data_IF_401713877675
#
_entry.id   IF_401713877675
#
_cell.length_a   1.000
_cell.length_b   1.000
_cell.length_c   1.000
_cell.angle_alpha   90.00
_cell.angle_beta   90.00
_cell.angle_gamma   90.00
#
_symmetry.space_group_name_H-M   'P 1'
#
loop_
_entity.id
_entity.type
_entity.pdbx_description
1 polymer ?
#
# COMPACT_ATOMS: atom_id res chain seq x y z
N UNK A 1 32.85 14.85 13.84
CA UNK A 1 32.06 15.99 15.26
C UNK A 1 31.34 14.44 15.54
N UNK A 2 30.76 14.85 17.20
CA UNK A 2 29.38 13.86 17.44
C UNK A 2 28.72 14.47 16.72
N UNK A 3 27.73 13.16 16.23
CA UNK A 3 26.55 13.17 15.97
C UNK A 3 25.30 14.28 16.94
N UNK A 4 25.24 14.96 16.20
CA UNK A 4 23.82 16.10 16.91
C UNK A 4 22.97 15.22 17.74
N UNK A 5 21.75 15.51 18.01
CA UNK A 5 21.11 15.62 18.75
C UNK A 5 19.54 16.73 18.78
N UNK A 6 18.31 15.66 18.83
CA UNK A 6 17.07 16.36 18.99
C UNK A 6 16.58 16.11 20.70
N UNK A 7 16.24 17.48 21.02
CA UNK A 7 14.79 17.27 21.89
C UNK A 7 13.56 16.97 21.69
N UNK A 8 13.35 15.85 21.57
CA UNK A 8 11.78 15.26 22.03
C UNK A 8 10.77 16.31 23.05
N UNK A 9 9.82 15.95 22.79
CA UNK A 9 8.65 16.83 23.53
C UNK A 9 8.44 16.61 25.10
N UNK A 10 8.88 15.74 25.65
CA UNK A 10 9.52 14.96 26.61
C UNK A 10 10.72 15.38 27.75
N UNK A 11 11.81 16.16 26.94
CA UNK A 11 13.19 16.50 27.01
C UNK A 11 13.60 15.15 26.88
N UNK A 12 13.63 13.88 26.34
CA UNK A 12 14.43 12.87 26.19
C UNK A 12 15.64 13.29 25.23
N UNK A 13 16.90 13.24 24.64
CA UNK A 13 17.38 13.65 23.96
C UNK A 13 17.75 12.29 22.66
N UNK A 14 17.38 12.47 21.40
CA UNK A 14 17.71 11.47 20.82
C UNK A 14 18.79 11.46 19.57
N UNK A 15 19.45 10.76 19.54
CA UNK A 15 20.49 11.03 18.00
C UNK A 15 19.97 11.09 16.64
N UNK A 16 20.51 11.92 16.15
CA UNK A 16 20.07 12.48 14.55
C UNK A 16 20.47 11.31 13.96
N UNK A 17 21.42 10.85 14.08
CA UNK A 17 21.64 9.63 12.94
C UNK A 17 21.60 8.04 13.85
N UNK A 18 20.52 6.98 13.51
CA UNK A 18 20.45 5.85 14.55
C UNK A 18 20.93 4.93 13.05
N UNK A 19 21.26 3.89 13.81
CA UNK A 19 21.92 2.52 12.88
C UNK A 19 20.35 1.80 12.16
N UNK A 20 19.96 1.83 11.58
CA UNK A 20 18.82 1.03 11.00
C UNK A 20 19.30 -0.29 10.91
N UNK A 21 18.36 -1.30 11.56
CA UNK A 21 18.39 -2.58 11.23
C UNK A 21 18.09 -3.69 10.38
N UNK A 22 16.98 -3.02 10.00
CA UNK A 22 15.93 -4.17 9.16
C UNK A 22 16.57 -4.90 7.81
N UNK A 23 16.31 -5.69 7.65
CA UNK A 23 17.28 -7.08 6.65
C UNK A 23 18.20 -6.98 7.37
N UNK A 24 18.58 -7.51 8.82
CA UNK A 24 19.85 -8.41 8.77
C UNK A 24 19.98 -9.80 8.62
N UNK A 25 20.63 -10.48 7.85
CA UNK A 25 20.91 -11.86 7.83
C UNK A 25 21.01 -12.69 9.38
N UNK A 26 19.85 -13.28 9.49
CA UNK A 26 19.54 -14.38 11.02
C UNK A 26 20.39 -15.64 10.68
N UNK A 27 21.51 -15.64 10.49
CA UNK A 27 22.42 -17.40 10.51
C UNK A 27 23.16 -16.58 12.29
N UNK A 28 23.01 -15.89 12.89
CA UNK A 28 23.08 -16.26 14.20
C UNK A 28 24.57 -14.63 14.65
N UNK A 29 24.91 -14.68 13.20
CA UNK A 29 26.21 -13.45 13.28
C UNK A 29 25.58 -11.68 13.74
N UNK A 30 26.17 -10.72 14.48
CA UNK A 30 25.96 -9.58 14.34
C UNK A 30 26.80 -8.57 12.95
N UNK A 31 26.63 -9.34 12.32
CA UNK A 31 26.85 -8.70 10.85
C UNK A 31 26.75 -7.14 10.94
N UNK A 32 27.59 -6.41 10.76
CA UNK A 32 27.54 -5.04 10.98
C UNK A 32 27.54 -4.02 11.84
N UNK A 33 26.61 -5.15 13.07
CA UNK A 33 26.14 -4.56 14.33
C UNK A 33 27.43 -3.78 15.30
N UNK A 34 28.30 -5.13 15.69
CA UNK A 34 29.95 -4.67 16.48
C UNK A 34 30.66 -3.64 15.87
N UNK A 35 30.51 -3.24 14.60
CA UNK A 35 31.49 -2.67 13.45
C UNK A 35 30.30 -1.56 13.39
N UNK A 36 29.72 -1.55 13.82
CA UNK A 36 28.59 -0.19 13.67
C UNK A 36 29.13 0.76 14.92
N UNK A 37 29.35 -0.38 16.80
CA UNK A 37 29.55 0.52 17.48
C UNK A 37 31.00 0.86 17.72
N UNK A 38 31.88 -0.02 16.48
CA UNK A 38 33.45 0.63 16.82
C UNK A 38 33.05 1.81 16.06
N UNK A 39 32.99 1.70 15.19
CA UNK A 39 32.78 3.09 14.05
C UNK A 39 32.09 4.97 15.14
N UNK A 40 31.44 4.36 15.83
CA UNK A 40 30.68 5.32 16.72
C UNK A 40 29.35 5.33 16.82
N UNK A 41 28.35 4.52 16.40
CA UNK A 41 27.04 4.37 16.56
C UNK A 41 26.98 4.37 17.83
N UNK A 42 25.95 4.96 18.15
CA UNK A 42 24.94 5.09 19.94
C UNK A 42 23.71 5.05 19.67
N UNK A 43 23.07 5.03 18.80
CA UNK A 43 21.94 4.92 18.51
C UNK A 43 21.34 3.83 17.38
N UNK A 44 20.33 2.82 18.05
CA UNK A 44 20.13 1.73 16.94
C UNK A 44 18.44 1.57 16.94
N UNK A 45 17.76 1.58 15.40
CA UNK A 45 16.71 1.39 15.34
C UNK A 45 16.22 0.29 14.53
N UNK A 46 15.66 -0.44 15.77
CA UNK A 46 15.25 -2.51 15.55
C UNK A 46 13.37 -2.44 15.24
N UNK A 47 12.98 -3.14 15.67
CA UNK A 47 11.44 -3.39 15.87
C UNK A 47 11.50 -5.30 16.12
N UNK A 48 10.44 -5.51 17.03
CA UNK A 48 10.19 -6.85 17.18
C UNK A 48 9.57 -7.69 15.90
N UNK A 49 8.91 -6.54 14.53
CA UNK A 49 9.04 -7.71 13.72
C UNK A 49 10.34 -7.99 13.07
N UNK A 50 11.07 -7.25 13.87
CA UNK A 50 12.22 -7.38 12.53
C UNK A 50 13.10 -8.72 12.99
N UNK A 51 12.62 -9.13 14.46
CA UNK A 51 13.27 -10.29 15.17
C UNK A 51 14.97 -10.63 15.14
N UNK A 52 15.39 -9.46 15.14
CA UNK A 52 16.72 -9.23 15.43
C UNK A 52 17.35 -8.61 16.80
N UNK A 53 16.03 -8.22 17.56
CA UNK A 53 16.29 -7.49 19.08
C UNK A 53 17.13 -7.96 19.39
N UNK A 54 17.41 -9.73 19.72
CA UNK A 54 18.80 -10.29 20.49
C UNK A 54 20.27 -9.75 20.30
N UNK A 55 20.21 -9.42 19.08
CA UNK A 55 21.25 -9.63 18.54
C UNK A 55 21.67 -8.40 18.48
N UNK A 56 20.54 -7.10 18.74
CA UNK A 56 21.09 -5.69 18.60
C UNK A 56 21.60 -5.43 20.26
N UNK A 57 21.11 -6.20 21.33
CA UNK A 57 21.26 -6.58 22.21
C UNK A 57 22.39 -6.98 22.56
N UNK A 58 22.59 -8.05 21.88
CA UNK A 58 24.09 -8.73 22.13
C UNK A 58 24.91 -7.44 21.52
N UNK A 59 24.99 -6.94 20.71
CA UNK A 59 25.78 -6.10 19.61
C UNK A 59 26.34 -5.06 20.79
N UNK A 60 25.44 -4.27 21.85
CA UNK A 60 25.72 -3.26 22.50
C UNK A 60 26.74 -4.23 24.21
N UNK A 61 25.70 -5.34 24.41
CA UNK A 61 26.30 -5.57 26.04
C UNK A 61 28.11 -6.02 25.50
N UNK A 62 28.14 -6.84 24.34
CA UNK A 62 29.95 -6.93 24.08
C UNK A 62 30.59 -5.61 23.79
N UNK A 63 29.81 -5.00 23.14
CA UNK A 63 30.84 -3.47 23.20
C UNK A 63 31.71 -3.04 24.63
N UNK A 64 30.95 -3.51 25.15
CA UNK A 64 31.52 -2.75 27.10
C UNK A 64 31.50 -1.61 27.36
N UNK A 65 30.67 -0.91 26.52
CA UNK A 65 30.41 0.35 26.98
C UNK A 65 28.99 0.36 27.62
N UNK A 66 28.96 1.76 28.66
CA UNK A 66 27.71 1.50 29.11
C UNK A 66 26.37 1.71 28.44
N UNK A 67 25.30 1.27 29.46
CA UNK A 67 24.09 1.44 28.56
C UNK A 67 23.37 2.75 27.99
N UNK A 68 23.79 2.92 29.35
CA UNK A 68 23.35 4.78 29.06
C UNK A 68 23.87 5.45 28.01
N UNK A 69 25.06 5.12 27.55
CA UNK A 69 25.73 5.82 26.23
C UNK A 69 24.67 5.62 24.85
N UNK A 70 23.90 4.95 25.21
CA UNK A 70 22.67 4.17 23.92
C UNK A 70 21.75 4.75 23.96
N UNK A 71 21.04 4.71 22.90
CA UNK A 71 19.63 5.09 22.22
C UNK A 71 19.23 3.52 21.86
N UNK A 72 18.26 3.36 22.23
CA UNK A 72 17.59 2.23 21.36
C UNK A 72 16.03 2.20 21.51
N UNK A 73 15.84 2.43 19.87
CA UNK A 73 14.51 2.45 19.39
C UNK A 73 13.63 1.02 19.11
N UNK A 74 13.05 0.38 20.09
CA UNK A 74 12.05 -0.32 19.31
C UNK A 74 10.68 -0.56 18.59
N UNK A 75 9.92 -1.61 18.36
CA UNK A 75 8.25 -1.18 17.81
C UNK A 75 7.60 -2.49 17.55
N UNK A 76 6.36 -1.83 18.66
CA UNK A 76 4.99 -2.85 18.76
C UNK A 76 4.83 -3.45 17.24
N UNK A 77 4.78 -4.82 17.02
CA UNK A 77 4.33 -5.66 15.51
C UNK A 77 2.88 -5.47 15.71
N UNK A 78 2.07 -5.55 14.40
CA UNK A 78 0.70 -5.47 14.13
C UNK A 78 -0.01 -6.40 14.39
N UNK A 79 0.84 -7.84 14.79
CA UNK A 79 -0.07 -8.91 15.13
C UNK A 79 0.09 -9.08 16.51
N UNK A 80 0.67 -7.55 17.39
CA UNK A 80 0.63 -7.85 18.99
C UNK A 80 -0.01 -6.77 19.83
N UNK A 81 -0.99 -6.12 18.81
CA UNK A 81 -1.87 -5.12 19.22
C UNK A 81 -2.69 -5.42 20.16
N UNK A 82 -3.04 -6.69 20.38
CA UNK A 82 -4.38 -7.39 21.56
C UNK A 82 -3.73 -7.74 22.59
N UNK A 83 -2.01 -7.30 22.31
CA UNK A 83 -1.82 -7.86 24.23
C UNK A 83 -0.29 -6.83 24.22
N UNK A 84 -0.59 -5.48 24.50
CA UNK A 84 0.45 -4.73 24.35
C UNK A 84 1.74 -4.39 24.72
N UNK A 85 1.13 -5.00 26.62
CA UNK A 85 1.89 -5.49 27.55
C UNK A 85 3.21 -6.18 27.47
N UNK A 86 2.26 -7.24 27.55
CA UNK A 86 3.11 -8.87 26.64
C UNK A 86 4.00 -8.74 25.85
N UNK A 87 4.05 -8.11 24.85
CA UNK A 87 4.79 -7.77 23.73
C UNK A 87 6.12 -7.07 24.09
N UNK A 88 5.50 -5.57 24.99
CA UNK A 88 6.61 -5.26 25.25
C UNK A 88 8.14 -5.60 26.37
N UNK A 89 7.06 -6.38 27.21
CA UNK A 89 7.66 -7.71 28.05
C UNK A 89 8.98 -8.40 26.89
N UNK A 90 8.50 -8.68 25.76
CA UNK A 90 8.78 -9.34 24.87
C UNK A 90 10.47 -9.24 24.28
N UNK A 91 9.60 -7.69 23.45
CA UNK A 91 11.26 -7.01 23.54
C UNK A 91 12.01 -6.40 24.52
N UNK A 92 11.70 -6.44 25.56
CA UNK A 92 12.49 -5.98 26.26
C UNK A 92 13.64 -6.99 26.39
N UNK A 93 13.20 -8.50 27.04
CA UNK A 93 13.64 -9.66 26.97
C UNK A 93 14.55 -10.26 25.73
N UNK A 94 14.26 -10.06 24.39
CA UNK A 94 14.90 -10.25 23.48
C UNK A 94 16.20 -9.15 23.68
N UNK A 95 15.36 -7.84 23.86
CA UNK A 95 17.02 -7.17 23.90
C UNK A 95 18.01 -7.09 24.81
N UNK A 96 17.30 -8.12 26.35
CA UNK A 96 18.09 -8.27 27.14
C UNK A 96 19.17 -6.88 27.79
N UNK A 97 18.82 -5.82 27.90
CA UNK A 97 19.42 -4.77 28.18
C UNK A 97 19.12 -4.03 29.58
N UNK A 98 19.37 -3.40 30.05
CA UNK A 98 19.05 -2.73 31.71
C UNK A 98 18.00 -1.36 31.17
N UNK A 99 17.24 -1.54 32.00
CA UNK A 99 16.04 -0.56 32.12
C UNK A 99 15.96 0.68 32.52
N UNK A 100 15.72 1.83 31.34
CA UNK A 100 14.41 2.06 30.82
C UNK A 100 15.15 1.78 28.87
N UNK A 101 14.19 1.28 28.21
CA UNK A 101 14.24 1.39 26.89
C UNK A 101 13.84 2.97 26.53
N UNK A 102 14.63 3.05 25.54
CA UNK A 102 14.53 4.65 24.88
C UNK A 102 13.41 4.99 24.33
N UNK A 103 13.29 4.40 23.64
CA UNK A 103 11.73 4.54 22.50
C UNK A 103 11.34 3.16 22.14
N UNK A 104 9.76 3.62 22.22
CA UNK A 104 9.04 2.26 22.02
C UNK A 104 8.00 3.07 20.80
N UNK A 105 7.53 2.46 19.56
CA UNK A 105 6.78 2.87 18.71
C UNK A 105 5.71 1.73 18.51
N UNK A 106 4.63 2.34 18.19
CA UNK A 106 3.47 1.39 17.29
C UNK A 106 4.11 1.39 16.05
N UNK A 107 3.77 -0.04 15.32
CA UNK A 107 5.00 0.59 14.46
C UNK A 107 4.05 0.64 12.80
N UNK A 108 2.60 0.62 13.13
CA UNK A 108 1.59 0.75 12.11
C UNK A 108 0.59 1.29 13.15
N UNK A 109 -0.73 1.83 12.10
CA UNK A 109 -1.83 2.68 12.98
C UNK A 109 -2.67 1.03 12.59
N UNK A 110 -2.48 0.00 12.76
CA UNK A 110 -3.45 -1.23 12.85
C UNK A 110 -2.81 -2.51 13.24
N UNK A 111 -4.18 -3.37 14.22
CA UNK A 111 -3.15 -4.63 14.49
C UNK A 111 -3.27 -5.61 12.62
N UNK A 112 -2.91 -7.04 13.30
CA UNK A 112 -3.13 -7.72 11.97
C UNK A 112 -3.29 -9.26 12.56
N UNK A 113 -4.07 -10.02 12.36
CA UNK A 113 -4.06 -11.46 12.59
C UNK A 113 -4.51 -12.60 11.28
N UNK A 114 -3.49 -13.21 11.46
CA UNK A 114 -2.94 -13.97 10.69
C UNK A 114 -2.15 -12.80 8.91
N UNK A 115 -3.46 -12.89 7.69
CA UNK A 115 -2.91 -12.31 7.16
C UNK A 115 -4.47 -11.71 6.23
N UNK A 116 -5.06 -10.76 8.11
CA UNK A 116 -5.81 -9.72 7.62
C UNK A 116 -5.49 -9.13 8.78
N UNK A 117 -5.01 -7.22 8.17
CA UNK A 117 -5.25 -6.05 8.90
C UNK A 117 -6.75 -5.57 9.51
N UNK A 118 -6.72 -5.30 10.88
CA UNK A 118 -7.72 -4.60 11.44
C UNK A 118 -7.29 -3.46 11.99
N UNK A 119 -8.79 -2.55 12.36
CA UNK A 119 -8.31 -1.24 13.41
C UNK A 119 -9.74 -1.30 14.37
N UNK A 120 -9.93 -2.28 14.65
CA UNK A 120 -11.18 -2.02 15.78
C UNK A 120 -12.09 -3.75 15.54
N UNK A 121 -13.30 -3.59 16.49
CA UNK A 121 -14.18 -5.04 16.25
C UNK A 121 -14.53 -5.15 14.86
N UNK A 122 -14.80 -6.53 14.60
CA UNK A 122 -15.02 -7.67 15.38
C UNK A 122 -13.24 -8.07 15.78
N UNK A 123 -12.10 -7.43 14.70
CA UNK A 123 -10.58 -8.01 14.24
C UNK A 123 -9.84 -7.86 15.69
N UNK A 124 -10.25 -6.79 16.35
CA UNK A 124 -9.45 -6.80 17.61
C UNK A 124 -9.39 -5.13 17.71
N UNK A 125 -8.66 -4.71 18.90
CA UNK A 125 -8.56 -3.09 19.30
C UNK A 125 -8.03 -2.59 17.97
N UNK A 126 -8.71 -0.94 18.47
CA UNK A 126 -8.25 -0.09 17.28
C UNK A 126 -6.70 0.37 17.69
N UNK A 127 -6.29 1.33 16.95
CA UNK A 127 -5.19 1.64 17.42
C UNK A 127 -4.97 2.98 18.26
N UNK A 128 -5.97 3.44 18.12
CA UNK A 128 -6.35 4.15 19.54
C UNK A 128 -6.53 3.74 21.07
N UNK A 129 -6.82 2.42 21.14
CA UNK A 129 -7.38 1.68 21.92
C UNK A 129 -5.57 1.06 22.30
N UNK A 130 -4.85 0.60 21.29
CA UNK A 130 -3.62 0.30 21.74
C UNK A 130 -2.44 0.98 22.06
N UNK A 131 -3.02 2.30 21.74
CA UNK A 131 -2.01 3.63 21.73
C UNK A 131 -2.44 3.78 23.61
N UNK A 132 -3.47 3.65 24.37
CA UNK A 132 -4.08 3.74 25.57
C UNK A 132 -3.21 2.70 26.21
N UNK A 133 -3.12 1.37 25.50
CA UNK A 133 -2.60 0.60 26.76
C UNK A 133 -0.56 0.79 26.66
N UNK A 134 -0.14 1.25 25.48
CA UNK A 134 1.18 1.78 25.20
C UNK A 134 1.48 3.28 26.49
N UNK A 135 0.32 4.22 26.65
CA UNK A 135 0.38 4.73 27.51
C UNK A 135 0.73 4.68 28.73
N UNK A 136 -0.32 3.31 29.13
CA UNK A 136 0.13 2.62 30.58
C UNK A 136 1.38 1.72 30.65
N UNK A 137 2.05 1.34 30.10
CA UNK A 137 3.45 1.24 29.54
C UNK A 137 4.67 2.60 30.36
N UNK A 138 4.30 3.47 29.35
CA UNK A 138 4.90 4.29 29.76
C UNK A 138 4.80 5.07 31.60
N UNK A 139 3.65 5.40 31.73
CA UNK A 139 3.54 5.26 33.17
C UNK A 139 4.67 4.38 34.05
N UNK A 140 4.90 3.34 33.53
CA UNK A 140 5.83 2.43 34.65
C UNK A 140 7.00 2.90 34.81
N UNK A 141 7.25 3.73 33.44
CA UNK A 141 9.21 4.34 33.71
C UNK A 141 10.07 3.35 33.20
N UNK A 142 9.47 2.32 32.47
CA UNK A 142 10.56 1.20 32.02
C UNK A 142 10.56 1.36 30.38
N UNK A 143 9.81 2.27 29.72
CA UNK A 143 10.31 3.03 28.44
C UNK A 143 10.34 4.90 28.74
N UNK A 144 11.40 5.57 28.52
CA UNK A 144 11.61 6.90 28.53
C UNK A 144 10.48 7.80 27.60
N UNK A 145 10.42 7.20 26.33
CA UNK A 145 9.49 7.72 25.42
C UNK A 145 8.67 7.19 24.72
N UNK A 146 7.41 7.02 24.13
CA UNK A 146 6.41 6.62 23.57
C UNK A 146 6.26 7.19 21.93
N UNK A 147 6.22 6.42 21.10
CA UNK A 147 5.88 7.55 19.13
C UNK A 147 4.99 6.69 18.44
N UNK A 148 4.87 7.02 17.47
CA UNK A 148 3.88 6.27 16.28
C UNK A 148 4.92 5.99 15.40
N UNK A 149 4.70 5.07 14.11
CA UNK A 149 5.36 5.27 12.93
C UNK A 149 3.93 4.69 11.91
N UNK A 150 4.61 5.47 10.77
CA UNK A 150 3.68 5.44 9.68
C UNK A 150 1.83 6.31 9.90
N UNK A 151 1.92 7.00 10.76
CA UNK A 151 0.95 7.77 10.71
C UNK A 151 1.14 9.46 9.84
N UNK A 152 -0.27 9.04 9.14
CA UNK A 152 -0.60 10.41 8.45
C UNK A 152 -0.81 11.45 9.61
N UNK A 153 -1.27 12.72 8.77
CA UNK A 153 -1.74 13.83 9.35
C UNK A 153 -3.37 13.62 10.03
N UNK A 154 -3.99 12.77 8.89
CA UNK A 154 -5.55 12.23 9.50
C UNK A 154 -5.49 11.37 10.58
N UNK A 155 -4.63 10.24 10.33
CA UNK A 155 -4.33 9.52 11.81
C UNK A 155 -4.15 10.16 12.99
N UNK A 156 -2.87 11.13 13.02
CA UNK A 156 -2.56 11.63 14.39
C UNK A 156 -4.16 12.02 14.92
N UNK A 157 -4.67 12.88 14.13
CA UNK A 157 -5.80 13.74 14.59
C UNK A 157 -6.60 12.68 14.82
N UNK A 158 -7.07 11.44 14.70
CA UNK A 158 -8.14 10.39 14.92
C UNK A 158 -7.05 9.65 16.58
N UNK A 159 -5.78 9.68 16.36
CA UNK A 159 -5.30 9.80 17.36
C UNK A 159 -5.51 10.48 18.99
N UNK A 160 -5.57 11.80 18.37
CA UNK A 160 -6.16 13.35 19.20
C UNK A 160 -6.99 13.11 20.29
N UNK A 161 -8.26 12.09 19.54
CA UNK A 161 -9.34 11.84 19.82
C UNK A 161 -9.32 11.40 21.95
N UNK A 162 -8.55 10.43 21.51
CA UNK A 162 -8.46 9.86 22.87
C UNK A 162 -7.39 9.55 23.42
N UNK A 163 -5.62 10.08 22.81
CA UNK A 163 -4.57 10.13 23.47
C UNK A 163 -4.46 11.41 24.59
N UNK A 164 -4.03 11.28 25.70
CA UNK A 164 -3.39 11.84 26.87
C UNK A 164 -1.71 12.09 26.97
N UNK A 165 -1.02 11.16 26.30
CA UNK A 165 0.18 12.00 25.83
C UNK A 165 0.47 11.72 24.42
N UNK A 166 0.69 13.32 23.68
CA UNK A 166 1.44 13.26 23.03
C UNK A 166 2.29 11.89 22.22
N UNK A 167 2.51 11.44 21.11
CA UNK A 167 3.98 10.70 20.83
C UNK A 167 5.13 11.53 20.33
N UNK A 168 5.73 11.17 21.04
CA UNK A 168 7.35 11.99 21.00
C UNK A 168 7.92 12.02 19.98
N UNK A 169 7.67 10.66 18.84
CA UNK A 169 8.17 10.17 17.33
C UNK A 169 7.21 10.37 16.53
N UNK A 170 6.98 10.70 15.13
CA UNK A 170 6.32 9.76 14.12
C UNK A 170 7.52 9.57 13.32
N UNK A 171 7.79 8.15 13.38
CA UNK A 171 8.76 7.50 12.16
C UNK A 171 8.08 7.19 10.98
N UNK A 172 8.35 7.71 9.71
CA UNK A 172 7.72 8.29 8.31
C UNK A 172 8.75 7.30 7.49
N UNK A 173 8.51 7.03 6.21
CA UNK A 173 9.49 7.34 4.85
C UNK A 173 9.44 8.53 4.67
N UNK A 174 10.84 8.82 4.71
CA UNK A 174 11.97 10.05 4.01
C UNK A 174 12.88 10.12 3.44
N UNK A 175 12.78 11.29 2.24
CA UNK A 175 13.93 11.23 1.59
C UNK A 175 13.73 12.48 0.60
N UNK A 176 14.97 12.97 -0.27
CA UNK A 176 14.92 14.14 -0.97
C UNK A 176 13.43 13.20 -2.19
N UNK A 177 13.00 12.35 -2.73
CA UNK A 177 11.77 12.46 -3.53
C UNK A 177 10.13 12.23 -2.55
N UNK A 178 10.50 12.26 -1.45
CA UNK A 178 9.93 12.49 -0.22
C UNK A 178 9.85 13.03 0.90
N UNK A 179 9.66 14.55 0.73
CA UNK A 179 9.84 15.05 1.90
C UNK A 179 8.99 15.43 3.01
N UNK A 180 8.01 15.11 2.29
CA UNK A 180 6.28 15.44 3.15
C UNK A 180 6.28 16.96 4.06
N UNK A 181 6.40 17.65 3.31
CA UNK A 181 6.87 19.50 4.29
C UNK A 181 5.26 19.53 5.15
N UNK A 182 4.32 19.01 4.74
CA UNK A 182 2.73 19.10 5.03
C UNK A 182 2.74 18.29 6.58
N UNK A 183 3.48 17.19 6.68
CA UNK A 183 3.19 16.18 7.18
C UNK A 183 4.45 17.20 8.71
N UNK A 184 5.58 17.30 8.32
CA UNK A 184 6.48 18.00 9.04
C UNK A 184 6.19 19.12 9.73
N UNK A 185 5.59 20.19 8.83
CA UNK A 185 4.74 21.13 9.57
C UNK A 185 4.01 20.71 10.85
N UNK A 186 2.91 19.58 10.13
CA UNK A 186 2.22 19.77 11.40
C UNK A 186 2.54 18.99 12.53
N UNK A 187 3.81 17.81 12.41
CA UNK A 187 4.17 17.76 13.51
C UNK A 187 5.13 18.51 14.31
N UNK A 188 5.78 19.48 13.37
CA UNK A 188 6.89 20.32 14.26
C UNK A 188 5.29 20.95 14.91
N UNK A 189 4.50 21.60 14.47
CA UNK A 189 3.35 22.23 15.33
C UNK A 189 2.42 21.37 16.69
N UNK A 190 2.65 20.07 16.70
CA UNK A 190 2.31 19.59 18.03
C UNK A 190 3.25 18.78 18.81
N UNK A 191 4.76 19.53 18.60
CA UNK A 191 6.25 18.99 19.09
C UNK A 191 6.03 17.79 19.10
N UNK A 192 6.19 17.07 18.23
CA UNK A 192 6.09 15.57 17.45
C UNK A 192 7.55 15.76 16.65
N UNK A 193 8.85 14.77 17.19
CA UNK A 193 9.71 14.99 15.82
C UNK A 193 9.61 13.56 15.06
N UNK A 194 10.46 13.93 14.02
CA UNK A 194 10.06 13.01 12.89
C UNK A 194 11.57 12.45 12.74
N UNK A 195 11.07 11.15 12.27
CA UNK A 195 12.25 10.25 12.05
C UNK A 195 12.05 10.09 10.57
N UNK A 196 13.02 9.81 9.80
CA UNK A 196 12.89 9.09 9.11
C UNK A 196 13.47 7.61 8.55
N UNK A 197 12.53 6.72 8.32
CA UNK A 197 13.00 5.78 7.81
C UNK A 197 13.65 5.50 6.44
N UNK A 198 14.17 4.56 5.69
CA UNK A 198 14.77 4.53 4.73
C UNK A 198 15.25 6.07 3.64
N UNK A 199 16.01 6.70 4.57
CA UNK A 199 16.73 8.33 3.77
C UNK A 199 17.36 7.97 2.95
N UNK A 200 17.77 6.72 2.49
CA UNK A 200 18.71 6.68 1.29
C UNK A 200 17.41 5.77 -0.25
N UNK A 201 16.62 5.84 0.14
CA UNK A 201 15.50 5.57 -0.77
C UNK A 201 15.45 3.88 -0.66
N UNK A 202 15.81 2.94 0.53
CA UNK A 202 16.21 1.85 0.47
C UNK A 202 16.08 0.47 -1.08
N UNK A 203 16.75 -0.68 -0.78
CA UNK A 203 17.13 -0.83 -1.88
C UNK A 203 15.90 -2.21 -2.27
N UNK A 204 14.69 -2.21 -3.18
CA UNK A 204 13.46 -3.13 -3.27
C UNK A 204 14.39 -4.16 -4.76
N UNK A 205 15.02 -5.48 -4.03
CA UNK A 205 16.28 -5.78 -5.01
C UNK A 205 17.33 -5.58 -5.04
N UNK A 206 18.20 -6.06 -6.43
CA UNK A 206 19.98 -5.41 -6.58
C UNK A 206 19.86 -4.00 -7.52
N UNK A 207 18.75 -3.93 -7.38
CA UNK A 207 18.73 -2.28 -7.84
C UNK A 207 19.13 -1.18 -7.04
N UNK A 208 19.96 -0.18 -7.43
CA UNK A 208 20.61 0.40 -6.56
C UNK A 208 19.57 1.52 -6.77
N UNK A 209 19.02 2.10 -5.32
CA UNK A 209 17.92 3.02 -4.95
C UNK A 209 18.40 4.53 -5.95
N UNK A 210 16.96 5.25 -6.75
CA UNK A 210 17.08 6.10 -7.37
C UNK A 210 18.03 7.67 -6.68
N UNK A 211 17.46 7.44 -5.57
CA UNK A 211 18.23 8.62 -4.60
C UNK A 211 19.77 8.90 -5.08
N UNK A 212 20.27 6.94 -4.41
CA UNK A 212 21.98 7.67 -4.54
C UNK A 212 22.20 7.64 -6.66
N UNK A 213 21.70 7.49 -7.15
CA UNK A 213 21.63 7.90 -9.03
C UNK A 213 21.26 9.48 -9.09
N UNK A 214 20.64 9.98 -8.26
CA UNK A 214 20.38 11.35 -8.47
C UNK A 214 20.84 12.42 -9.32
N UNK A 215 21.03 13.24 -10.06
CA UNK A 215 21.92 14.38 -10.76
C UNK A 215 21.92 15.25 -9.52
N UNK A 216 21.16 15.96 -9.01
CA UNK A 216 20.99 16.73 -8.67
C UNK A 216 21.77 16.79 -6.92
N UNK A 217 21.71 15.72 -6.48
CA UNK A 217 21.81 14.92 -5.31
C UNK A 217 23.67 14.86 -5.63
N UNK A 218 24.13 14.49 -6.89
CA UNK A 218 25.44 13.98 -7.49
C UNK A 218 25.98 15.25 -7.31
N UNK A 219 25.33 16.20 -8.01
CA UNK A 219 25.76 17.99 -7.92
C UNK A 219 26.64 18.42 -7.00
N UNK A 220 25.77 18.33 -5.92
CA UNK A 220 25.73 18.76 -4.60
C UNK A 220 27.26 17.89 -3.85
N UNK A 221 26.97 16.79 -3.71
CA UNK A 221 28.15 15.65 -3.60
C UNK A 221 29.69 15.59 -3.58
N UNK A 222 29.84 16.26 -5.38
CA UNK A 222 30.62 16.74 -5.81
C UNK A 222 31.61 18.07 -5.67
N UNK A 223 30.33 18.64 -5.37
CA UNK A 223 30.85 20.19 -4.35
C UNK A 223 31.66 19.83 -2.89
N UNK A 224 30.78 19.09 -2.12
CA UNK A 224 31.52 19.20 -0.87
C UNK A 224 32.94 17.64 -0.87
N UNK A 225 32.79 17.18 -1.95
CA UNK A 225 33.78 15.97 -1.68
C UNK A 225 33.28 15.01 -0.91
N UNK A 226 32.21 14.41 -0.93
CA UNK A 226 31.65 13.85 0.38
C UNK A 226 30.55 12.56 -0.87
N UNK A 227 29.78 11.77 -0.61
CA UNK A 227 29.20 10.64 -1.54
C UNK A 227 27.64 11.29 -1.07
N UNK A 228 26.79 10.92 -2.15
CA UNK A 228 25.55 11.40 -2.06
C UNK A 228 24.44 10.91 -0.66
N UNK A 229 24.53 10.18 -0.33
CA UNK A 229 24.22 9.34 0.70
C UNK A 229 24.67 10.10 2.16
N UNK A 230 25.30 10.72 2.29
CA UNK A 230 26.06 11.99 3.69
C UNK A 230 24.95 13.19 2.89
N UNK A 231 25.05 13.73 1.73
CA UNK A 231 24.31 15.00 1.31
C UNK A 231 22.31 14.59 1.88
N UNK A 232 22.30 13.51 1.33
CA UNK A 232 20.94 13.51 1.74
C UNK A 232 20.72 13.09 3.26
N UNK A 233 21.13 12.64 4.39
CA UNK A 233 21.48 12.27 5.70
C UNK A 233 21.09 13.85 5.97
N UNK A 234 22.68 14.33 5.54
CA UNK A 234 22.63 15.92 6.27
C UNK A 234 21.15 16.84 5.85
N UNK A 235 20.98 16.73 5.15
CA UNK A 235 19.28 17.99 4.27
C UNK A 235 18.57 17.34 5.48
N UNK A 236 18.17 15.67 5.60
CA UNK A 236 17.23 15.80 6.86
C UNK A 236 17.79 16.26 7.82
N UNK A 237 18.98 15.60 8.49
CA UNK A 237 19.21 16.24 10.03
C UNK A 237 19.21 18.21 10.25
N UNK A 238 19.30 18.84 8.81
CA UNK A 238 19.43 20.50 8.89
C UNK A 238 18.34 21.09 9.41
N UNK A 239 17.01 19.76 8.51
CA UNK A 239 15.70 20.10 8.71
C UNK A 239 15.48 20.16 10.14
N UNK A 240 16.31 19.14 11.20
CA UNK A 240 15.56 19.12 12.16
C UNK A 240 14.85 17.80 12.40
N UNK A 241 15.37 16.71 11.10
CA UNK A 241 14.89 15.52 11.27
C UNK A 241 16.06 14.35 11.44
N UNK A 242 15.63 13.80 12.67
CA UNK A 242 16.27 11.92 12.58
C UNK A 242 16.52 11.13 10.93
N UNK A 243 17.32 10.50 10.96
CA UNK A 243 17.45 9.74 9.82
C UNK A 243 17.58 7.86 10.49
N UNK A 244 17.48 7.14 9.81
CA UNK A 244 17.88 5.67 10.67
C UNK A 244 18.48 4.85 8.64
N UNK A 245 19.56 5.34 8.37
CA UNK A 245 20.21 4.49 7.71
C UNK A 245 20.34 3.27 7.63
N UNK A 246 20.57 1.94 6.85
CA UNK A 246 20.87 0.44 7.29
C UNK A 246 21.80 0.71 6.27
N UNK A 247 23.42 0.11 6.96
CA UNK A 247 24.43 -0.51 6.61
C UNK A 247 24.87 -1.77 6.94
N UNK A 248 25.58 -2.50 6.03
CA UNK A 248 26.62 -3.73 6.41
C UNK A 248 28.08 -3.85 6.24
N UNK A 249 28.37 -2.39 6.13
CA UNK A 249 29.53 -2.21 5.21
C UNK A 249 30.09 -0.96 5.76
N UNK A 250 31.20 -1.04 6.93
CA UNK A 250 31.66 -0.34 7.74
C UNK A 250 32.35 1.17 7.23
N UNK A 251 32.77 1.50 6.29
CA UNK A 251 33.07 2.62 5.37
C UNK A 251 31.73 3.21 4.87
N UNK A 252 30.99 2.84 4.53
CA UNK A 252 29.31 3.78 4.91
C UNK A 252 28.90 3.95 5.71
N UNK A 253 28.94 3.43 6.68
CA UNK A 253 28.30 3.29 8.01
C UNK A 253 29.37 4.83 8.87
N UNK A 254 30.86 4.72 8.50
CA UNK A 254 31.50 5.94 8.88
C UNK A 254 30.92 7.10 8.15
N UNK A 255 30.61 7.27 7.14
CA UNK A 255 29.94 8.45 6.13
C UNK A 255 28.69 8.68 6.43
N UNK A 256 27.65 7.48 7.02
CA UNK A 256 26.96 8.06 7.25
C UNK A 256 26.68 8.79 8.39
N UNK A 257 27.79 8.40 9.43
CA UNK A 257 27.71 9.45 10.93
C UNK A 257 28.57 10.93 10.25
N UNK A 258 29.33 10.99 9.05
CA UNK A 258 29.90 12.20 8.97
C UNK A 258 28.72 13.27 8.03
N UNK A 259 28.42 14.29 9.01
CA UNK A 259 27.32 15.04 8.13
C UNK A 259 27.76 16.29 7.71
N UNK A 260 27.45 16.58 6.66
CA UNK A 260 28.08 18.62 6.02
C UNK A 260 26.79 19.48 5.96
N UNK A 261 27.72 20.28 6.65
CA UNK A 261 26.56 21.48 6.14
C UNK A 261 26.59 22.42 4.71
N UNK A 262 25.43 21.74 4.52
CA UNK A 262 24.33 22.36 3.05
C UNK A 262 24.14 23.72 3.19
N UNK A 263 24.34 24.81 2.18
CA UNK A 263 23.78 25.65 1.85
C UNK A 263 22.43 26.22 2.12
N UNK A 264 21.48 26.88 2.24
CA UNK A 264 20.41 27.44 2.26
C UNK A 264 19.69 26.97 0.78
N UNK A 265 20.74 27.29 -0.55
CA UNK A 265 20.19 27.52 -1.87
C UNK A 265 19.99 26.15 -2.22
N UNK A 266 21.42 24.80 -1.63
CA UNK A 266 21.57 23.73 -1.32
C UNK A 266 20.01 23.03 -0.99
N UNK A 267 19.90 23.02 0.10
CA UNK A 267 18.56 22.73 1.26
C UNK A 267 17.66 23.09 -0.07
N UNK A 268 17.41 24.52 -0.37
CA UNK A 268 15.94 24.92 -1.44
C UNK A 268 16.12 24.19 -2.25
N UNK A 269 17.14 23.60 -2.84
CA UNK A 269 17.53 22.86 -4.12
C UNK A 269 16.84 21.67 -3.75
N UNK A 270 17.06 20.47 -2.84
CA UNK A 270 17.28 19.53 -2.16
C UNK A 270 15.57 19.05 -1.96
N UNK A 271 14.99 19.96 -1.27
CA UNK A 271 13.59 20.44 -0.97
C UNK A 271 12.87 20.46 -2.20
N UNK A 272 12.92 20.94 -3.46
CA UNK A 272 11.89 21.07 -4.78
C UNK A 272 12.12 19.53 -5.59
N UNK A 273 13.58 19.05 -5.66
CA UNK A 273 13.70 17.83 -6.48
C UNK A 273 12.81 16.52 -6.70
N UNK A 274 11.62 16.52 -6.07
CA UNK A 274 10.37 16.13 -6.09
C UNK A 274 9.70 16.39 -7.25
N UNK A 275 9.79 18.18 -7.04
CA UNK A 275 8.61 19.00 -8.26
C UNK A 275 9.25 18.66 -9.23
N UNK A 276 10.91 18.43 -9.47
CA UNK A 276 11.13 19.05 -11.24
C UNK A 276 11.15 17.92 -12.27
N UNK A 277 10.42 16.73 -11.46
CA UNK A 277 9.92 15.75 -12.20
C UNK A 277 9.10 14.55 -11.39
N UNK A 278 7.78 14.55 -11.92
CA UNK A 278 6.79 13.82 -11.26
C UNK A 278 7.16 12.27 -11.08
N UNK A 279 8.81 11.90 -11.72
CA UNK A 279 9.04 10.03 -11.43
C UNK A 279 9.69 10.59 -10.05
N UNK A 280 10.34 11.89 -9.79
CA UNK A 280 10.77 11.81 -8.19
C UNK A 280 10.02 12.15 -7.08
N UNK A 281 8.53 12.68 -7.39
CA UNK A 281 7.71 11.97 -6.25
C UNK A 281 7.24 11.03 -5.74
N UNK A 282 7.58 10.24 -5.33
CA UNK A 282 7.11 8.73 -5.25
C UNK A 282 7.70 8.53 -3.64
N UNK A 283 6.80 7.34 -3.06
CA UNK A 283 7.84 5.90 -2.29
C UNK A 283 8.39 5.33 -2.91
N UNK A 284 9.12 4.96 -2.27
CA UNK A 284 10.59 3.67 -2.79
C UNK A 284 10.20 2.61 -1.56
N UNK A 285 9.87 2.83 -0.37
CA UNK A 285 9.69 2.01 0.17
C UNK A 285 8.64 1.49 0.15
N UNK A 286 8.48 0.36 -0.49
CA UNK A 286 7.63 -0.46 -0.72
C UNK A 286 6.61 -1.65 0.18
N UNK A 287 7.18 -1.30 1.79
CA UNK A 287 6.84 -1.77 3.01
C UNK A 287 5.64 -1.41 3.15
N UNK A 288 5.29 -0.14 3.11
CA UNK A 288 3.94 0.20 3.36
C UNK A 288 2.88 0.37 2.64
N UNK A 289 3.21 0.04 0.96
CA UNK A 289 2.54 0.61 -0.58
C UNK A 289 2.46 -0.60 -1.17
N UNK A 290 1.98 -1.37 -1.78
CA UNK A 290 2.24 -2.49 -2.51
C UNK A 290 1.71 -1.70 -3.99
N UNK A 291 2.53 -0.75 -4.88
CA UNK A 291 2.29 -0.40 -6.00
C UNK A 291 1.98 -0.42 -6.93
N UNK A 292 1.37 -2.12 -6.80
CA UNK A 292 0.20 -2.83 -8.02
C UNK A 292 -1.04 -2.88 -7.19
N UNK A 293 -1.20 -2.48 -6.27
CA UNK A 293 -2.91 -2.53 -5.16
C UNK A 293 -3.30 -1.65 -4.83
N UNK A 294 -3.00 -0.43 -4.71
CA UNK A 294 -3.77 1.13 -4.54
C UNK A 294 -3.66 0.43 -3.09
N UNK A 295 -3.84 -0.16 -1.91
CA UNK A 295 -4.19 -0.33 -0.74
C UNK A 295 -3.25 -1.30 0.31
N UNK A 296 -3.21 -1.09 1.57
CA UNK A 296 -2.50 -1.88 2.04
C UNK A 296 -3.15 -2.98 2.35
N UNK A 297 -2.25 -4.19 1.97
CA UNK A 297 -2.62 -5.56 2.31
C UNK A 297 -3.01 -6.67 1.49
N UNK A 298 -2.94 -6.91 0.25
CA UNK A 298 -3.58 -8.07 -0.48
C UNK A 298 -2.39 -8.73 -1.59
N UNK A 299 -2.99 -10.27 -1.48
CA UNK A 299 -1.93 -11.05 -2.60
C UNK A 299 -2.40 -11.30 -3.92
N UNK A 300 -1.15 -11.17 -4.54
CA UNK A 300 -1.34 -11.47 -6.43
C UNK A 300 -0.85 -12.64 -6.87
N UNK A 301 -1.29 -13.66 -7.78
CA UNK A 301 -0.98 -15.01 -7.73
C UNK A 301 -0.89 -15.02 -9.76
N UNK A 302 0.17 -15.37 -9.51
CA UNK A 302 0.65 -15.76 -11.39
C UNK A 302 -0.24 -16.65 -12.19
N UNK A 303 -0.54 -16.90 -13.60
CA UNK A 303 -1.31 -17.26 -14.37
C UNK A 303 -0.97 -18.93 -13.81
N UNK A 304 0.27 -19.57 -13.97
CA UNK A 304 0.54 -20.08 -13.48
C UNK A 304 0.78 -21.02 -12.25
N UNK A 305 0.54 -20.31 -11.26
CA UNK A 305 0.14 -20.81 -9.89
C UNK A 305 -0.92 -21.08 -9.79
N UNK A 306 -0.18 -22.48 -9.21
CA UNK A 306 -1.48 -23.89 -8.65
C UNK A 306 -2.98 -22.72 -8.08
N UNK A 307 -3.27 -22.00 -7.39
CA UNK A 307 -4.32 -21.24 -7.17
C UNK A 307 -5.05 -21.10 -8.20
N UNK A 308 -4.61 -20.75 -9.26
CA UNK A 308 -5.27 -19.62 -10.40
C UNK A 308 -6.11 -20.76 -10.95
N UNK A 309 -4.95 -22.31 -11.95
CA UNK A 309 -4.97 -23.14 -12.25
C UNK A 309 -6.14 -23.81 -11.47
N UNK A 310 -6.28 -23.80 -10.48
CA UNK A 310 -7.56 -24.93 -9.86
C UNK A 310 -8.29 -24.13 -9.91
N UNK A 311 -8.69 -22.95 -10.00
CA UNK A 311 -10.00 -21.69 -9.98
C UNK A 311 -10.70 -22.03 -11.39
N UNK A 312 -9.40 -22.19 -12.60
CA UNK A 312 -10.15 -22.37 -13.31
C UNK A 312 -10.33 -23.54 -13.79
N UNK A 313 -9.72 -24.58 -13.79
CA UNK A 313 -10.68 -26.33 -13.58
C UNK A 313 -11.50 -26.23 -13.02
N UNK A 314 -11.88 -25.49 -12.07
CA UNK A 314 -12.85 -26.05 -10.83
C UNK A 314 -14.09 -25.06 -11.78
N UNK A 315 -14.26 -23.88 -12.16
CA UNK A 315 -14.88 -23.25 -13.33
C UNK A 315 -15.21 -24.02 -14.28
N UNK A 316 -14.32 -24.86 -15.17
CA UNK A 316 -14.92 -25.51 -16.29
C UNK A 316 -15.52 -26.57 -15.88
N UNK A 317 -15.08 -27.47 -14.78
CA UNK A 317 -15.87 -28.63 -14.50
C UNK A 317 -17.08 -28.04 -13.62
N UNK A 318 -17.42 -27.03 -12.86
CA UNK A 318 -18.67 -26.38 -12.50
C UNK A 318 -19.51 -26.32 -13.67
N UNK A 319 -18.89 -25.79 -14.96
CA UNK A 319 -19.64 -25.43 -15.81
C UNK A 319 -20.02 -26.85 -16.86
N UNK A 320 -19.62 -27.62 -17.10
CA UNK A 320 -20.08 -28.80 -17.52
C UNK A 320 -21.20 -29.11 -16.53
N UNK A 321 -21.14 -29.68 -15.33
CA UNK A 321 -21.05 -30.37 -14.23
C UNK A 321 -22.92 -29.20 -14.63
N UNK A 322 -22.95 -27.87 -14.57
CA UNK A 322 -24.43 -27.35 -14.96
C UNK A 322 -24.99 -27.09 -15.93
N UNK A 323 -24.02 -27.99 -17.16
CA UNK A 323 -24.49 -28.02 -18.70
C UNK A 323 -25.01 -29.54 -18.84
N UNK A 324 -24.71 -30.21 -17.72
CA UNK A 324 -24.69 -31.80 -17.94
C UNK A 324 -26.23 -31.59 -16.56
N UNK A 325 -26.18 -31.20 -15.71
CA UNK A 325 -27.42 -30.96 -14.84
C UNK A 325 -29.04 -30.31 -15.52
N UNK A 326 -28.88 -29.41 -16.63
CA UNK A 326 -29.87 -28.70 -17.97
C UNK A 326 -30.08 -29.55 -18.95
N UNK A 327 -29.38 -30.72 -18.81
CA UNK A 327 -29.86 -31.57 -19.44
C UNK A 327 -30.34 -32.60 -19.14
N UNK A 328 -29.66 -32.95 -17.77
CA UNK A 328 -30.63 -34.18 -17.47
C UNK A 328 -32.23 -33.48 -16.77
N UNK A 329 -32.09 -32.42 -16.47
CA UNK A 329 -33.41 -32.15 -15.26
C UNK A 329 -34.24 -32.07 -16.68
N UNK A 330 -34.17 -31.83 -18.18
CA UNK A 330 -35.16 -31.65 -19.16
C UNK A 330 -35.65 -30.07 -18.99
N UNK A 331 -37.29 -30.34 -19.14
CA UNK A 331 -38.09 -29.36 -18.97
C UNK A 331 -38.48 -28.96 -17.37
N UNK A 332 -37.52 -29.44 -16.03
CA UNK A 332 -37.50 -28.94 -15.37
C UNK A 332 -36.24 -27.62 -14.94
N UNK A 333 -35.32 -28.12 -15.69
CA UNK A 333 -33.98 -27.26 -15.93
C UNK A 333 -34.42 -25.58 -15.85
N UNK A 334 -33.54 -24.77 -14.86
CA UNK A 334 -33.70 -23.62 -14.94
C UNK A 334 -33.37 -23.05 -16.62
N UNK A 335 -32.74 -23.62 -17.75
CA UNK A 335 -32.66 -23.06 -18.74
C UNK A 335 -32.91 -24.36 -19.98
N UNK A 336 -34.40 -24.09 -20.17
CA UNK A 336 -35.19 -25.64 -21.07
C UNK A 336 -34.16 -25.42 -21.98
N UNK A 337 -33.23 -26.57 -22.96
CA UNK A 337 -32.63 -26.13 -24.03
C UNK A 337 -33.83 -26.85 -25.26
N UNK A 338 -34.65 -26.86 -25.33
CA UNK A 338 -35.65 -26.66 -25.96
C UNK A 338 -35.72 -25.17 -26.55
N UNK A 339 -36.00 -24.24 -25.99
CA UNK A 339 -36.36 -22.66 -26.03
C UNK A 339 -35.11 -22.18 -26.73
N UNK A 340 -33.89 -22.90 -25.98
CA UNK A 340 -32.74 -22.65 -26.58
C UNK A 340 -32.67 -23.08 -28.29
N UNK A 341 -33.19 -24.33 -28.67
CA UNK A 341 -33.11 -24.53 -29.78
C UNK A 341 -33.66 -23.71 -30.79
N UNK A 342 -34.73 -22.72 -30.56
CA UNK A 342 -34.95 -21.73 -30.93
C UNK A 342 -34.18 -21.20 -31.69
N UNK A 343 -33.92 -20.94 -33.13
CA UNK A 343 -32.75 -20.14 -33.57
C UNK A 343 -32.75 -19.05 -33.38
N UNK A 344 -34.34 -18.23 -33.19
CA UNK A 344 -34.01 -16.81 -32.40
C UNK A 344 -33.84 -16.56 -31.37
N UNK A 345 -34.08 -17.32 -30.46
CA UNK A 345 -33.96 -16.94 -29.47
C UNK A 345 -32.29 -17.56 -28.58
N UNK A 346 -32.15 -18.46 -29.19
CA UNK A 346 -30.65 -18.78 -29.23
C UNK A 346 -29.46 -18.17 -29.66
N UNK A 347 -29.77 -17.28 -30.86
CA UNK A 347 -28.96 -16.57 -31.89
C UNK A 347 -28.89 -15.08 -31.11
N UNK A 348 -30.55 -14.36 -30.39
CA UNK A 348 -30.49 -13.23 -29.49
C UNK A 348 -29.50 -13.14 -28.32
N UNK A 349 -29.62 -14.94 -27.49
CA UNK A 349 -29.33 -14.50 -26.36
C UNK A 349 -27.65 -14.21 -26.25
N UNK A 350 -27.07 -15.01 -28.04
CA UNK A 350 -25.46 -14.64 -28.09
C UNK A 350 -25.68 -13.18 -28.68
N UNK A 351 -26.46 -12.78 -29.24
CA UNK A 351 -26.25 -11.23 -29.50
C UNK A 351 -26.19 -10.33 -28.45
N UNK A 352 -27.66 -10.97 -27.48
CA UNK A 352 -26.93 -10.29 -25.77
C UNK A 352 -26.11 -10.32 -25.20
N UNK A 353 -25.20 -11.24 -24.97
CA UNK A 353 -23.71 -11.75 -24.29
C UNK A 353 -22.58 -10.96 -24.27
N UNK A 354 -22.62 -10.94 -26.31
CA UNK A 354 -21.63 -9.80 -27.04
C UNK A 354 -21.74 -8.46 -26.48
N UNK A 355 -23.02 -7.82 -26.80
CA UNK A 355 -23.64 -6.03 -26.55
C UNK A 355 -23.26 -5.94 -25.06
N UNK A 356 -23.61 -6.85 -24.06
CA UNK A 356 -23.57 -6.69 -22.79
C UNK A 356 -22.00 -6.91 -22.30
N UNK A 357 -20.93 -7.88 -22.82
CA UNK A 357 -19.55 -8.01 -22.59
C UNK A 357 -19.08 -6.48 -23.30
N UNK A 358 -19.27 -6.24 -24.14
CA UNK A 358 -18.71 -4.64 -24.54
C UNK A 358 -19.07 -3.49 -24.31
N UNK A 359 -20.46 -3.52 -23.91
CA UNK A 359 -20.95 -1.88 -23.41
C UNK A 359 -20.87 -1.89 -21.32
N UNK A 360 -20.97 -2.68 -20.85
CA UNK A 360 -20.21 -3.28 -19.38
C UNK A 360 -18.74 -2.52 -19.20
N UNK A 361 -17.95 -3.26 -20.37
CA UNK A 361 -17.10 -3.37 -20.51
C UNK A 361 -16.43 -1.56 -20.68
N UNK A 362 -17.20 -0.88 -21.11
CA UNK A 362 -16.92 0.30 -21.63
C UNK A 362 -17.36 1.14 -20.71
N UNK A 363 -18.07 1.08 -20.18
CA UNK A 363 -19.14 1.47 -18.23
C UNK A 363 -17.99 1.60 -17.54
N UNK A 364 -17.31 0.49 -17.18
CA UNK A 364 -16.78 -0.06 -16.10
C UNK A 364 -15.25 0.67 -16.50
N UNK A 365 -14.70 0.54 -17.31
CA UNK A 365 -13.09 1.16 -17.86
C UNK A 365 -12.64 2.40 -18.08
N UNK A 366 -14.00 3.29 -18.90
CA UNK A 366 -13.64 4.45 -19.45
C UNK A 366 -13.53 5.42 -18.22
N UNK A 367 -14.25 5.36 -17.32
CA UNK A 367 -13.39 6.18 -15.89
C UNK A 367 -12.49 6.28 -15.45
N UNK A 368 -11.89 4.40 -15.13
CA UNK A 368 -10.79 4.22 -14.99
C UNK A 368 -9.84 4.69 -15.91
N UNK A 369 -9.70 4.56 -16.97
CA UNK A 369 -8.90 5.05 -17.91
C UNK A 369 -8.72 6.76 -17.77
N UNK A 370 -9.91 7.75 -17.51
CA UNK A 370 -9.60 8.68 -17.47
C UNK A 370 -8.72 9.09 -16.51
N UNK A 371 -8.74 8.47 -15.38
CA UNK A 371 -8.39 8.47 -14.20
C UNK A 371 -6.89 8.20 -13.94
N UNK A 372 -6.62 6.53 -14.67
CA UNK A 372 -5.25 6.53 -14.58
C UNK A 372 -4.17 6.90 -15.59
N UNK A 373 -4.93 6.93 -16.72
CA UNK A 373 -3.87 7.34 -18.00
C UNK A 373 -4.08 8.34 -18.21
N UNK A 374 -5.23 9.16 -18.06
CA UNK A 374 -5.07 10.71 -18.73
C UNK A 374 -4.99 11.63 -17.04
N UNK A 375 -4.95 10.82 -15.68
CA UNK A 375 -4.47 11.52 -14.70
C UNK A 375 -5.93 12.94 -13.82
N UNK A 376 -7.07 12.30 -14.77
CA UNK A 376 -8.25 13.38 -14.77
C UNK A 376 -8.89 13.02 -13.25
N UNK A 377 -9.24 13.91 -12.58
CA UNK A 377 -9.82 13.60 -11.04
C UNK A 377 -10.72 13.00 -10.83
N UNK A 378 -11.60 12.53 -10.12
CA UNK A 378 -12.60 11.44 -10.51
C UNK A 378 -13.80 12.42 -10.44
N UNK A 379 -14.17 13.82 -10.05
CA UNK A 379 -15.16 14.53 -10.72
C UNK A 379 -14.82 14.98 -11.96
N UNK A 380 -13.33 14.84 -12.68
CA UNK A 380 -13.41 14.93 -14.39
C UNK A 380 -13.64 14.39 -15.21
N UNK A 381 -13.20 13.15 -14.61
CA UNK A 381 -13.69 11.94 -15.08
C UNK A 381 -14.94 11.57 -15.10
N UNK A 382 -15.69 12.08 -14.40
CA UNK A 382 -17.25 12.08 -14.31
C UNK A 382 -17.53 12.72 -15.33
N UNK A 383 -17.54 13.99 -15.60
CA UNK A 383 -17.73 14.87 -16.50
C UNK A 383 -17.70 14.22 -17.87
N UNK A 384 -15.81 14.05 -18.33
CA UNK A 384 -15.34 13.07 -19.48
C UNK A 384 -16.47 11.78 -20.22
N UNK A 385 -17.31 11.47 -18.99
CA UNK A 385 -18.00 10.05 -19.24
C UNK A 385 -19.33 11.03 -19.64
N UNK A 386 -19.87 12.17 -19.61
CA UNK A 386 -21.00 12.80 -19.69
C UNK A 386 -21.33 12.67 -21.43
N UNK A 387 -20.65 12.69 -22.46
CA UNK A 387 -21.14 12.01 -24.05
C UNK A 387 -21.48 10.87 -23.90
N UNK A 388 -21.02 10.03 -23.14
CA UNK A 388 -21.08 8.55 -23.61
C UNK A 388 -22.68 8.51 -22.96
N UNK A 389 -22.74 9.16 -21.82
CA UNK A 389 -24.23 9.09 -21.22
C UNK A 389 -25.42 9.18 -21.71
N UNK A 390 -24.96 10.88 -22.53
CA UNK A 390 -26.06 11.41 -22.86
C UNK A 390 -25.97 10.80 -24.03
N UNK A 391 -25.30 10.68 -25.45
CA UNK A 391 -25.52 9.36 -26.42
C UNK A 391 -26.83 8.38 -26.00
N UNK A 392 -26.37 7.60 -24.84
CA UNK A 392 -27.05 6.52 -24.36
C UNK A 392 -28.31 7.00 -24.17
N UNK A 393 -28.36 8.26 -23.11
CA UNK A 393 -29.98 8.53 -23.40
C UNK A 393 -30.78 8.90 -24.55
N UNK A 394 -30.12 10.00 -25.44
CA UNK A 394 -30.58 9.88 -26.42
C UNK A 394 -31.06 8.54 -27.99
N UNK A 395 -30.33 7.77 -27.77
CA UNK A 395 -30.76 6.71 -28.49
C UNK A 395 -31.72 6.00 -27.65
N UNK A 396 -31.23 5.23 -26.54
CA UNK A 396 -32.51 4.60 -25.38
C UNK A 396 -34.04 4.94 -26.10
N UNK A 397 -33.93 6.95 -25.46
CA UNK A 397 -34.89 7.68 -25.67
C UNK A 397 -36.17 7.62 -26.99
N UNK A 398 -35.15 7.73 -28.36
CA UNK A 398 -35.41 7.60 -29.61
C UNK A 398 -35.80 6.21 -29.80
N UNK A 399 -35.53 5.45 -29.28
CA UNK A 399 -35.61 3.92 -29.48
C UNK A 399 -37.42 3.48 -28.66
N UNK A 400 -37.62 3.79 -27.73
CA UNK A 400 -38.41 3.98 -27.13
C UNK A 400 -39.77 4.71 -27.54
N UNK A 401 -39.33 5.96 -28.06
CA UNK A 401 -40.34 6.27 -29.31
C UNK A 401 -40.63 5.71 -30.58
N UNK A 402 -39.73 4.70 -31.17
CA UNK A 402 -39.64 3.97 -32.37
C UNK A 402 -40.88 3.01 -31.87
N UNK A 403 -40.73 2.37 -31.09
CA UNK A 403 -41.06 1.20 -30.34
C UNK A 403 -42.70 1.41 -30.68
N UNK A 404 -43.03 2.83 -29.62
CA UNK A 404 -44.30 3.21 -29.29
C UNK A 404 -44.82 3.13 -31.09
N UNK A 405 -44.11 4.00 -32.00
CA UNK A 405 -45.05 4.52 -33.19
C UNK A 405 -45.16 3.37 -33.90
N UNK A 406 -44.99 2.19 -33.92
CA UNK A 406 -44.21 0.81 -34.61
C UNK A 406 -43.73 0.88 -35.86
N UNK A 407 -42.62 1.73 -35.72
CA UNK A 407 -41.54 1.84 -36.94
C UNK A 407 -40.69 0.57 -36.83
N UNK A 408 -41.36 -0.17 -37.33
CA UNK A 408 -40.41 -1.63 -37.90
C UNK A 408 -39.86 -2.81 -36.36
N UNK A 409 -39.19 -3.31 -36.63
CA UNK A 409 -38.82 -4.34 -35.66
C UNK A 409 -37.60 -3.79 -34.76
N UNK A 410 -37.35 -2.15 -34.72
CA UNK A 410 -36.39 -1.41 -34.35
C UNK A 410 -36.33 -1.78 -32.31
N UNK A 411 -35.32 -2.49 -31.95
CA UNK A 411 -33.67 -1.52 -32.01
C UNK A 411 -33.07 -2.66 -31.63
N UNK A 412 -32.20 -3.22 -32.41
CA UNK A 412 -30.94 -3.76 -31.88
C UNK A 412 -30.73 -4.50 -30.40
N UNK A 413 -30.87 -3.30 -29.43
CA UNK A 413 -30.82 -3.97 -28.00
C UNK A 413 -31.86 -4.55 -27.52
N UNK A 414 -33.10 -4.42 -28.07
CA UNK A 414 -34.98 -5.02 -27.73
C UNK A 414 -34.84 -6.43 -29.07
N UNK A 415 -34.32 -6.07 -29.94
CA UNK A 415 -34.84 -7.10 -30.96
C UNK A 415 -34.81 -8.23 -30.01
N UNK A 416 -33.69 -9.17 -29.21
CA UNK A 416 -33.51 -10.18 -28.63
C UNK A 416 -34.53 -10.82 -28.14
N UNK A 417 -35.03 -9.57 -27.22
CA UNK A 417 -36.66 -9.80 -26.28
C UNK A 417 -37.84 -9.68 -26.93
N UNK A 418 -38.09 -8.72 -27.70
CA UNK A 418 -39.07 -8.93 -28.55
C UNK A 418 -39.24 -9.84 -29.24
N UNK A 419 -38.05 -10.20 -30.36
CA UNK A 419 -37.86 -11.33 -30.88
C UNK A 419 -38.24 -12.87 -30.15
N UNK A 420 -38.01 -12.83 -28.66
CA UNK A 420 -38.15 -14.34 -27.75
C UNK A 420 -39.80 -13.88 -27.89
N UNK A 421 -40.49 -12.51 -27.31
CA UNK A 421 -41.74 -12.65 -27.57
C UNK A 421 -42.72 -13.23 -28.39
N UNK A 422 -42.29 -12.67 -29.69
CA UNK A 422 -42.94 -13.24 -31.08
C UNK A 422 -43.15 -14.35 -31.29
N UNK A 423 -42.10 -15.14 -31.20
CA UNK A 423 -41.29 -16.46 -31.56
C UNK A 423 -41.71 -17.55 -30.67
N UNK A 424 -42.29 -16.97 -29.62
CA UNK A 424 -42.44 -18.36 -28.39
C UNK A 424 -43.63 -18.69 -28.55
N UNK A 425 -44.58 -19.68 -28.16
CA UNK A 425 -45.63 -19.68 -27.63
C UNK A 425 -46.05 -18.80 -26.10
N UNK A 426 -47.10 -18.54 -25.88
CA UNK A 426 -47.74 -17.73 -24.96
C UNK A 426 -46.98 -18.08 -23.51
N UNK A 427 -47.24 -19.19 -23.35
CA UNK A 427 -46.63 -19.84 -22.09
C UNK A 427 -44.85 -19.79 -22.16
N UNK A 428 -44.44 -19.79 -22.58
CA UNK A 428 -43.12 -19.80 -23.23
C UNK A 428 -42.48 -18.23 -22.62
N UNK A 429 -43.00 -17.40 -23.69
CA UNK A 429 -42.49 -15.93 -24.06
C UNK A 429 -41.66 -15.50 -22.51
N UNK A 430 -42.38 -15.80 -20.96
CA UNK A 430 -41.62 -14.88 -20.23
C UNK A 430 -40.33 -15.86 -19.55
N UNK A 431 -40.34 -17.51 -19.86
CA UNK A 431 -39.21 -18.29 -19.73
C UNK A 431 -38.03 -17.54 -20.52
N UNK A 432 -38.90 -17.68 -21.86
CA UNK A 432 -37.65 -16.98 -22.83
C UNK A 432 -36.73 -15.74 -23.05
N UNK A 433 -37.82 -14.49 -22.06
CA UNK A 433 -37.34 -13.27 -21.69
C UNK A 433 -36.63 -13.62 -20.84
N UNK A 434 -36.59 -14.33 -19.76
CA UNK A 434 -35.84 -14.63 -18.50
C UNK A 434 -34.10 -15.08 -19.42
N UNK A 435 -34.30 -16.01 -20.20
CA UNK A 435 -33.36 -16.83 -20.15
C UNK A 435 -32.34 -15.53 -20.82
N UNK A 436 -32.74 -14.86 -22.20
CA UNK A 436 -32.00 -13.72 -22.74
C UNK A 436 -31.26 -12.89 -21.88
N UNK A 437 -32.80 -12.56 -20.85
CA UNK A 437 -31.75 -12.01 -19.50
C UNK A 437 -30.67 -12.01 -18.60
N UNK A 438 -30.51 -13.38 -18.50
CA UNK A 438 -29.20 -14.28 -17.99
C UNK A 438 -28.04 -14.00 -19.05
N UNK A 439 -28.62 -14.35 -20.16
CA UNK A 439 -27.09 -14.07 -21.26
C UNK A 439 -26.68 -12.76 -20.64
N UNK A 440 -27.65 -11.64 -20.91
CA UNK A 440 -27.34 -10.29 -20.79
C UNK A 440 -26.23 -10.18 -19.65
N UNK A 441 -26.94 -10.61 -18.69
CA UNK A 441 -25.76 -10.39 -17.30
C UNK A 441 -24.64 -10.99 -17.20
N UNK A 442 -24.68 -12.26 -17.74
CA UNK A 442 -23.60 -13.27 -17.93
C UNK A 442 -22.34 -12.30 -18.57
N UNK A 443 -22.46 -12.25 -19.98
CA UNK A 443 -21.69 -11.55 -20.78
C UNK A 443 -21.25 -10.18 -19.93
N UNK A 444 -21.78 -9.56 -19.42
CA UNK A 444 -21.31 -7.95 -19.29
C UNK A 444 -20.52 -8.45 -17.76
N UNK A 445 -20.98 -9.67 -16.43
CA UNK A 445 -20.07 -9.93 -15.38
C UNK A 445 -18.66 -10.49 -15.96
N UNK A 446 -18.73 -11.28 -17.16
CA UNK A 446 -17.51 -12.12 -17.71
C UNK A 446 -16.68 -11.19 -18.19
N UNK A 447 -16.56 -10.71 -18.76
CA UNK A 447 -16.29 -9.11 -19.52
C UNK A 447 -15.45 -8.46 -18.72
N UNK A 448 -15.94 -8.25 -17.34
CA UNK A 448 -15.31 -6.87 -16.62
C UNK A 448 -14.72 -8.02 -15.75
N UNK A 449 -14.95 -9.33 -15.44
CA UNK A 449 -14.02 -10.22 -14.51
C UNK A 449 -12.80 -10.41 -15.63
N UNK A 450 -12.94 -10.49 -16.99
CA UNK A 450 -11.88 -10.95 -17.42
C UNK A 450 -10.79 -9.72 -17.90
N UNK A 451 -11.55 -8.24 -18.21
CA UNK A 451 -10.70 -7.22 -18.57
C UNK A 451 -9.98 -7.01 -16.95
N UNK A 452 -10.34 -6.89 -15.88
CA UNK A 452 -9.53 -6.36 -14.54
C UNK A 452 -8.78 -7.63 -14.56
N UNK A 453 -8.98 -8.68 -15.19
CA UNK A 453 -7.88 -9.54 -14.69
C UNK A 453 -6.88 -9.97 -15.82
N UNK A 454 -6.98 -8.90 -17.26
CA UNK A 454 -5.76 -9.25 -18.11
C UNK A 454 -5.15 -7.77 -17.97
N UNK A 455 -5.90 -6.50 -17.76
CA UNK A 455 -5.36 -5.70 -17.45
C UNK A 455 -4.47 -5.15 -16.42
N UNK A 456 -3.99 -6.66 -15.47
CA UNK A 456 -3.19 -7.07 -14.15
C UNK A 456 -2.26 -7.64 -15.30
N UNK A 457 -2.45 -8.29 -16.21
CA UNK A 457 -1.32 -8.87 -17.41
C UNK A 457 0.03 -7.95 -18.22
N UNK A 458 -1.88 -6.98 -18.68
CA UNK A 458 -0.60 -6.42 -19.67
C UNK A 458 0.29 -5.05 -18.64
N UNK A 459 0.18 -4.94 -17.71
CA UNK A 459 0.93 -3.85 -16.48
C UNK A 459 2.40 -4.57 -16.54
N UNK A 460 2.73 -5.84 -16.49
CA UNK A 460 3.57 -6.56 -16.38
C UNK A 460 4.12 -6.58 -17.76
N UNK A 461 4.00 -6.45 -18.66
CA UNK A 461 4.81 -6.72 -20.12
C UNK A 461 4.93 -5.40 -20.69
N UNK A 462 4.77 -4.15 -20.44
CA UNK A 462 4.81 -3.08 -21.08
C UNK A 462 5.54 -1.70 -20.36
N UNK A 463 6.31 -2.59 -19.43
CA UNK A 463 7.46 -1.78 -18.59
C UNK A 463 8.84 -1.73 -19.49
N UNK A 464 8.71 -2.52 -20.51
CA UNK A 464 10.21 -1.74 -21.73
C UNK A 464 9.78 -1.08 -22.83
N UNK A 465 10.39 0.05 -22.76
CA UNK A 465 9.98 1.28 -23.81
C UNK A 465 9.07 1.70 -23.38
N UNK A 466 9.65 2.84 -22.58
CA UNK A 466 9.70 4.53 -22.75
C UNK A 466 10.45 5.44 -22.10
#
# INVERSE_FOLDING_TARGET
>A
MPVPTFKLNNGVEIPAVQMGVWQGRFDGGTTGLDEAVEVGYRAFDTAMLYKNEAVVGQAIRNSGIPRSEFFVTTKLANDDHHRVPEAFQTSLKELNLEDPLDLWLMHWPGGRKGNVSYDGPPGGPTFNETWAEMEKVYDTKRVRAIGVSNFSIRTLEELFKTARIIPAVNQVEGHPYLPDEELKAYCDSKGIHLTYYSPLGSNVGDSVSPILGDKDLKAVAEAHNVSVGQIALSWAVQRGISVAPRSTNKDRMKQNLTLVQLSDEEIDRINNIHKSDPSRHTRLCNVAWNKEKETAGGITYAWDDSRIIDLIIGFVVIGLAFCADQVYQGERATIPLRILKNRTVGFGSLVKFCVAAAYVSLLYFLPIYFQSVQRSSAIRSGVQTLPLIMAVIVFMTATGIMLLAGIGPGVAWMLPFIAASITLAPEDIKLGSVIVMFFQTLGGTMSVSIAQSCSRASSSSSSVQS
#
